data_IF_175941332988
#
_entry.id   IF_175941332988
#
_cell.length_a   1.000
_cell.length_b   1.000
_cell.length_c   1.000
_cell.angle_alpha   90.00
_cell.angle_beta   90.00
_cell.angle_gamma   90.00
#
_symmetry.space_group_name_H-M   'P 1'
#
loop_
_entity.id
_entity.type
_entity.pdbx_description
1 polymer ?
#
# COMPACT_ATOMS: atom_id res chain seq x y z
N UNK A 1 -38.29 -7.20 -11.24
CA UNK A 1 -39.77 -6.24 -10.55
C UNK A 1 -40.35 -7.51 -9.85
N UNK A 2 -40.33 -6.66 -8.70
CA UNK A 2 -41.01 -7.15 -7.28
C UNK A 2 -39.84 -8.24 -6.60
N UNK A 3 -39.26 -8.00 -5.94
CA UNK A 3 -39.22 -8.54 -4.91
C UNK A 3 -37.89 -7.32 -4.04
N UNK A 4 -38.16 -6.20 -4.12
CA UNK A 4 -37.56 -4.85 -3.83
C UNK A 4 -37.21 -4.26 -2.28
N UNK A 5 -37.20 -5.64 -1.18
CA UNK A 5 -37.29 -5.57 -0.13
C UNK A 5 -36.20 -6.35 0.50
N UNK A 6 -36.16 -7.54 0.18
CA UNK A 6 -34.99 -8.53 0.63
C UNK A 6 -33.29 -7.58 0.29
N UNK A 7 -33.52 -6.53 -0.80
CA UNK A 7 -32.83 -6.00 -1.36
C UNK A 7 -31.76 -4.85 -0.38
N UNK A 8 -32.74 -4.19 0.81
CA UNK A 8 -32.10 -3.39 1.38
C UNK A 8 -30.95 -4.21 2.47
N UNK A 9 -30.55 -5.43 2.52
CA UNK A 9 -30.31 -5.94 3.62
C UNK A 9 -28.64 -6.58 3.13
N UNK A 10 -29.12 -7.39 1.81
CA UNK A 10 -28.35 -7.36 0.89
C UNK A 10 -27.43 -6.94 -0.37
N UNK A 11 -28.14 -5.90 -0.80
CA UNK A 11 -27.58 -4.38 -1.54
C UNK A 11 -26.52 -3.59 -0.80
N UNK A 12 -26.30 -3.73 0.66
CA UNK A 12 -25.70 -3.24 1.47
C UNK A 12 -24.15 -4.28 1.43
N UNK A 13 -24.46 -5.71 1.99
CA UNK A 13 -23.85 -6.36 1.86
C UNK A 13 -22.96 -6.92 0.09
N UNK A 14 -23.96 -7.08 -0.88
CA UNK A 14 -23.33 -6.99 -2.41
C UNK A 14 -22.63 -5.33 -2.34
N UNK A 15 -22.65 -3.86 -1.90
CA UNK A 15 -21.97 -3.16 -2.30
C UNK A 15 -21.10 -2.83 -1.75
N UNK A 16 -21.48 -3.63 -0.40
CA UNK A 16 -20.06 -3.26 0.68
C UNK A 16 -18.84 -4.90 0.48
N UNK A 17 -19.13 -5.66 -0.50
CA UNK A 17 -18.91 -6.94 -1.17
C UNK A 17 -18.05 -6.13 -2.75
N UNK A 18 -18.41 -5.76 -3.54
CA UNK A 18 -18.39 -4.74 -4.81
C UNK A 18 -17.34 -3.71 -4.41
N UNK A 19 -17.49 -3.04 -3.52
CA UNK A 19 -16.57 -1.80 -2.53
C UNK A 19 -15.21 -2.39 -1.94
N UNK A 20 -15.19 -4.09 -1.43
CA UNK A 20 -14.28 -4.72 -0.63
C UNK A 20 -13.86 -4.68 -1.82
N UNK A 21 -14.20 -5.82 -3.01
CA UNK A 21 -13.46 -6.12 -4.22
C UNK A 21 -12.97 -5.18 -5.08
N UNK A 22 -13.12 -3.95 -5.41
CA UNK A 22 -12.77 -2.59 -5.79
C UNK A 22 -11.70 -2.14 -5.04
N UNK A 23 -11.47 -2.30 -3.39
CA UNK A 23 -10.21 -1.80 -2.73
C UNK A 23 -9.10 -2.81 -2.83
N UNK A 24 -9.37 -4.38 -2.82
CA UNK A 24 -8.80 -5.30 -3.12
C UNK A 24 -7.86 -5.33 -4.61
N UNK A 25 -8.61 -4.79 -5.38
CA UNK A 25 -8.39 -4.81 -6.79
C UNK A 25 -7.11 -3.22 -6.65
N UNK A 26 -7.69 -2.37 -6.07
CA UNK A 26 -6.71 -1.09 -5.73
C UNK A 26 -5.69 -1.26 -5.32
N UNK A 27 -5.58 -2.25 -4.13
CA UNK A 27 -4.52 -2.72 -3.50
C UNK A 27 -3.47 -3.75 -4.48
N UNK A 28 -4.18 -4.47 -5.18
CA UNK A 28 -3.11 -5.12 -6.21
C UNK A 28 -2.44 -3.92 -7.10
N UNK A 29 -3.73 -3.44 -7.60
CA UNK A 29 -2.79 -2.60 -8.19
C UNK A 29 -1.61 -2.05 -7.57
N UNK A 30 -2.14 -1.18 -6.57
CA UNK A 30 -1.05 -0.08 -6.04
C UNK A 30 0.07 -1.26 -5.67
N UNK A 31 0.48 -2.33 -4.89
CA UNK A 31 1.38 -3.40 -5.13
C UNK A 31 1.97 -2.70 -6.42
N UNK A 32 1.52 -3.33 -7.51
CA UNK A 32 2.16 -3.83 -8.81
C UNK A 32 2.74 -2.63 -9.15
N UNK A 33 1.95 -1.27 -9.18
CA UNK A 33 2.38 0.06 -9.59
C UNK A 33 3.85 0.52 -8.82
N UNK A 34 3.63 0.31 -7.28
CA UNK A 34 5.09 0.61 -6.46
C UNK A 34 6.40 0.04 -6.80
N UNK A 35 5.86 -1.47 -7.41
CA UNK A 35 7.39 -2.62 -7.27
C UNK A 35 7.60 -2.36 -8.59
N UNK A 36 6.79 -2.17 -9.89
CA UNK A 36 7.50 -1.53 -11.12
C UNK A 36 8.23 -0.27 -11.01
N UNK A 37 7.70 1.10 -10.14
CA UNK A 37 8.41 2.62 -10.31
C UNK A 37 9.96 1.76 -8.96
N UNK A 38 9.49 1.29 -8.05
CA UNK A 38 10.64 1.18 -6.98
C UNK A 38 12.33 1.03 -7.82
N UNK A 39 12.47 0.08 -8.68
CA UNK A 39 13.89 0.22 -9.15
C UNK A 39 14.44 1.86 -9.93
N UNK A 40 13.48 2.32 -10.60
CA UNK A 40 13.71 3.44 -11.92
C UNK A 40 14.01 4.67 -10.42
N UNK A 41 13.00 5.11 -9.49
CA UNK A 41 13.50 5.96 -8.91
C UNK A 41 15.29 6.29 -8.30
N UNK A 42 15.86 5.77 -8.65
CA UNK A 42 17.76 6.09 -8.50
C UNK A 42 18.03 6.34 -9.56
N UNK A 43 17.79 6.34 -10.73
CA UNK A 43 18.06 5.65 -12.45
C UNK A 43 17.81 7.03 -13.03
N UNK A 44 18.86 7.48 -14.33
CA UNK A 44 18.62 8.58 -15.09
C UNK A 44 17.26 8.11 -15.53
N UNK A 45 16.05 9.34 -15.23
CA UNK A 45 14.64 8.63 -16.02
C UNK A 45 13.44 8.80 -14.51
N UNK A 46 14.81 9.38 -13.11
CA UNK A 46 13.39 9.22 -11.97
C UNK A 46 12.45 9.92 -11.88
N UNK A 47 12.57 11.15 -12.60
CA UNK A 47 11.89 12.58 -12.28
C UNK A 47 10.36 12.21 -12.57
N UNK A 48 10.13 11.55 -14.06
CA UNK A 48 9.01 10.90 -14.09
C UNK A 48 7.91 10.22 -13.52
N UNK A 49 8.83 9.10 -12.84
CA UNK A 49 8.07 7.78 -12.09
C UNK A 49 8.10 8.92 -10.70
N UNK A 50 9.28 9.63 -9.49
CA UNK A 50 8.61 10.30 -8.38
C UNK A 50 7.48 11.42 -8.73
N UNK A 51 7.34 12.16 -10.16
CA UNK A 51 5.85 12.68 -10.09
C UNK A 51 5.04 12.07 -10.46
N UNK A 52 4.71 10.62 -10.85
CA UNK A 52 3.75 9.75 -10.83
C UNK A 52 3.09 9.44 -9.42
N UNK A 53 4.45 9.46 -8.63
CA UNK A 53 4.12 8.96 -7.70
C UNK A 53 3.50 9.88 -6.50
N UNK A 54 3.69 10.78 -6.45
CA UNK A 54 3.65 12.31 -5.67
C UNK A 54 1.83 12.07 -6.35
N UNK A 55 1.72 12.76 -7.82
CA UNK A 55 0.28 12.20 -8.19
C UNK A 55 -0.86 11.19 -7.69
N UNK A 56 -0.18 10.43 -7.20
CA UNK A 56 -0.57 8.77 -6.76
C UNK A 56 -0.69 8.87 -4.98
N UNK A 57 0.19 9.69 -4.26
CA UNK A 57 0.31 9.25 -2.89
C UNK A 57 -0.59 8.75 -2.45
N UNK A 58 -1.87 10.02 -2.69
CA UNK A 58 -3.04 9.71 -1.71
C UNK A 58 -3.65 8.07 -1.81
N UNK A 59 -3.99 8.09 -3.22
CA UNK A 59 -4.29 6.38 -3.34
C UNK A 59 -3.18 5.74 -3.09
N UNK A 60 -2.40 5.92 -2.82
CA UNK A 60 -1.43 4.71 -2.33
C UNK A 60 -1.17 4.31 -1.19
N UNK A 61 -1.52 6.18 -0.38
CA UNK A 61 -2.05 5.12 1.12
C UNK A 61 -3.40 4.76 1.45
N UNK A 62 -4.63 5.22 0.53
CA UNK A 62 -5.69 4.52 0.95
C UNK A 62 -5.25 3.21 0.72
N UNK A 63 -4.69 2.63 0.08
CA UNK A 63 -4.27 1.04 -0.66
C UNK A 63 -3.81 0.54 0.63
N UNK A 64 -2.58 1.03 1.16
CA UNK A 64 -1.99 0.97 2.64
C UNK A 64 -3.20 0.85 3.43
N UNK A 65 -3.91 1.27 4.30
CA UNK A 65 -4.90 1.57 4.83
C UNK A 65 -5.63 0.37 4.83
N UNK A 66 -6.06 0.41 3.39
CA UNK A 66 -7.10 -1.41 3.17
C UNK A 66 -6.25 -2.43 3.76
N UNK A 67 -4.72 -2.27 3.54
CA UNK A 67 -4.26 -3.48 3.60
C UNK A 67 -4.09 -3.94 5.26
N UNK A 68 -3.76 -2.89 5.47
CA UNK A 68 -4.15 -2.69 7.51
C UNK A 68 -4.96 -2.96 7.53
N UNK A 69 -6.16 -2.60 7.28
CA UNK A 69 -7.79 -2.81 7.72
C UNK A 69 -8.00 -4.17 7.56
N UNK A 70 -7.56 -4.78 6.43
CA UNK A 70 -7.29 -6.36 5.96
C UNK A 70 -6.37 -7.28 7.13
N UNK A 71 -5.84 -6.98 7.85
CA UNK A 71 -4.82 -7.72 8.44
C UNK A 71 -3.86 -8.13 6.88
N UNK A 72 -3.88 -7.53 6.03
CA UNK A 72 -3.11 -8.51 4.55
C UNK A 72 -1.80 -7.71 5.11
N UNK A 73 -0.59 -8.19 6.08
CA UNK A 73 0.74 -7.74 6.22
C UNK A 73 1.56 -7.68 4.99
N UNK A 74 1.70 -9.09 4.17
CA UNK A 74 2.08 -8.92 2.99
C UNK A 74 1.71 -8.14 2.15
N UNK A 75 0.78 -7.48 1.60
CA UNK A 75 0.54 -6.34 0.80
C UNK A 75 1.25 -4.96 1.11
N UNK A 76 0.78 -5.19 2.62
CA UNK A 76 1.21 -3.69 3.26
C UNK A 76 2.51 -3.12 3.50
N UNK A 77 3.48 -4.62 3.28
CA UNK A 77 5.13 -4.50 3.59
C UNK A 77 5.29 -4.36 1.90
N UNK A 78 4.86 -5.31 1.38
CA UNK A 78 5.59 -4.85 -0.36
C UNK A 78 5.15 -3.50 -0.59
N UNK A 79 4.18 -2.70 -0.67
CA UNK A 79 3.95 -1.70 -1.03
C UNK A 79 4.57 -0.67 -0.05
N UNK A 80 4.99 -0.71 0.85
CA UNK A 80 5.57 0.14 1.85
C UNK A 80 6.91 -0.28 1.44
N UNK A 81 7.96 -1.23 1.30
CA UNK A 81 8.53 -1.36 1.01
C UNK A 81 9.17 -0.87 -0.22
N UNK A 82 8.52 -0.69 -1.30
CA UNK A 82 8.63 -0.44 -2.64
C UNK A 82 8.47 1.41 -2.51
N UNK A 83 7.85 1.69 -1.77
CA UNK A 83 7.60 3.16 -1.55
C UNK A 83 8.76 4.20 -0.09
N UNK A 84 9.41 3.09 -0.03
CA UNK A 84 10.44 3.87 0.80
C UNK A 84 11.34 4.54 0.11
N UNK A 85 12.09 4.14 -1.02
CA UNK A 85 13.15 5.72 -1.24
C UNK A 85 12.22 6.62 -1.79
N UNK A 86 10.53 6.59 -2.51
CA UNK A 86 9.97 8.16 -2.53
C UNK A 86 9.84 8.53 -1.40
N UNK A 87 9.75 8.07 -0.35
CA UNK A 87 9.51 8.89 0.92
C UNK A 87 10.85 9.27 1.70
N UNK A 88 11.46 8.68 1.09
CA UNK A 88 13.33 9.24 1.64
C UNK A 88 13.04 10.07 0.66
N UNK A 89 12.92 10.10 -0.70
CA UNK A 89 13.22 11.39 -1.60
C UNK A 89 12.77 12.78 -1.46
N UNK A 90 11.30 12.56 -1.23
CA UNK A 90 10.36 13.40 -0.60
C UNK A 90 10.36 14.13 0.79
N UNK A 91 10.83 13.79 1.46
CA UNK A 91 11.11 14.25 2.86
C UNK A 91 9.88 13.34 3.67
N UNK A 92 9.41 12.16 3.31
CA UNK A 92 8.19 11.66 4.28
C UNK A 92 8.84 10.75 4.98
N UNK A 93 9.94 10.65 5.89
CA UNK A 93 10.54 9.62 6.34
C UNK A 93 9.35 9.13 7.73
N UNK A 94 8.93 9.89 8.37
CA UNK A 94 8.16 9.69 9.59
C UNK A 94 6.96 8.70 8.62
N UNK A 95 6.23 9.67 7.78
CA UNK A 95 5.03 8.59 7.08
C UNK A 95 5.67 7.28 7.05
N UNK A 96 6.60 7.09 6.01
CA UNK A 96 6.88 6.17 5.54
C UNK A 96 7.54 4.68 6.68
N UNK A 97 7.97 5.10 7.81
CA UNK A 97 8.64 4.63 8.86
C UNK A 97 7.19 3.98 9.28
N UNK A 98 6.22 4.64 9.62
CA UNK A 98 4.69 4.38 10.52
C UNK A 98 4.02 3.45 9.50
N UNK A 99 4.07 3.56 8.59
CA UNK A 99 3.03 2.51 7.37
C UNK A 99 3.77 1.25 7.69
N UNK A 100 5.26 1.11 7.26
CA UNK A 100 6.36 0.17 7.57
C UNK A 100 6.08 -0.73 8.74
N UNK A 101 6.01 0.11 9.97
CA UNK A 101 6.22 -0.64 11.60
C UNK A 101 5.03 -0.92 11.89
N UNK A 102 3.47 -0.08 11.23
CA UNK A 102 2.20 -1.21 11.45
C UNK A 102 2.07 -1.91 10.53
N UNK A 103 2.73 -2.07 9.54
CA UNK A 103 2.58 -3.68 8.50
C UNK A 103 3.11 -4.57 9.20
N UNK A 104 4.51 -4.36 9.86
CA UNK A 104 5.07 -5.00 10.59
C UNK A 104 4.34 -5.83 12.45
N UNK A 105 3.46 -5.08 12.58
CA UNK A 105 3.13 -5.37 13.78
C UNK A 105 2.18 -6.27 13.60
N UNK A 106 1.20 -6.28 12.32
CA UNK A 106 0.46 -7.21 12.02
C UNK A 106 0.46 -8.62 11.30
N UNK A 107 2.64 -8.49 11.29
CA UNK A 107 2.79 -9.54 10.18
C UNK A 107 3.77 -10.32 10.38
N UNK A 108 3.63 -11.23 11.00
CA UNK A 108 4.88 -12.48 11.96
C UNK A 108 4.95 -12.99 10.82
N UNK A 109 3.98 -13.41 9.95
CA UNK A 109 3.97 -14.84 9.18
C UNK A 109 3.89 -14.27 7.75
N UNK A 110 4.11 -12.98 7.37
CA UNK A 110 5.00 -12.20 6.01
C UNK A 110 5.81 -13.11 5.72
N UNK A 111 6.15 -13.40 4.02
CA UNK A 111 7.56 -13.92 3.78
C UNK A 111 8.83 -13.80 4.68
N UNK A 112 9.91 -14.02 4.93
CA UNK A 112 10.73 -13.68 5.65
C UNK A 112 11.76 -12.27 4.51
N UNK A 113 11.30 -12.46 3.30
CA UNK A 113 11.92 -11.41 2.12
C UNK A 113 11.69 -10.15 1.95
N UNK A 114 10.13 -10.32 2.62
CA UNK A 114 9.15 -9.28 2.34
C UNK A 114 9.47 -8.30 3.71
N UNK A 115 9.36 -9.01 5.34
CA UNK A 115 9.56 -8.35 6.40
C UNK A 115 10.95 -7.97 6.46
N UNK A 116 12.09 -8.62 5.87
CA UNK A 116 13.74 -7.77 5.88
C UNK A 116 13.55 -7.40 4.72
N UNK A 117 13.00 -6.64 3.60
CA UNK A 117 12.86 -5.01 3.15
C UNK A 117 12.11 -4.22 4.08
N UNK A 118 11.04 -4.39 4.76
CA UNK A 118 10.39 -3.97 5.12
C UNK A 118 11.14 -3.24 6.76
N UNK A 119 11.56 -4.09 7.53
CA UNK A 119 12.65 -3.83 8.27
C UNK A 119 14.32 -2.96 7.82
N UNK A 120 14.57 -3.18 6.97
CA UNK A 120 15.84 -2.33 6.17
C UNK A 120 15.17 -0.89 5.43
N UNK A 121 13.61 -0.47 5.04
CA UNK A 121 13.04 0.66 4.82
C UNK A 121 12.91 1.34 6.35
N UNK A 122 12.53 0.55 7.33
CA UNK A 122 12.80 1.43 8.67
C UNK A 122 13.58 1.75 9.20
N UNK A 123 15.06 0.90 9.13
CA UNK A 123 16.12 1.67 9.24
C UNK A 123 16.29 2.58 8.96
N UNK A 124 16.70 2.23 7.97
CA UNK A 124 16.65 4.11 6.35
C UNK A 124 16.08 5.41 6.56
N UNK A 125 14.76 4.51 6.92
CA UNK A 125 13.53 6.22 7.47
C UNK A 125 14.15 6.28 9.07
N UNK A 126 14.68 5.80 9.40
CA UNK A 126 15.15 6.35 10.92
C UNK A 126 16.21 7.15 11.06
N UNK A 127 17.30 7.10 9.87
CA UNK A 127 18.16 7.79 10.15
C UNK A 127 18.49 9.58 9.64
N UNK A 128 17.31 10.32 9.86
CA UNK A 128 17.26 11.20 9.14
C UNK A 128 16.19 11.89 9.80
#
# INVERSE_FOLDING_TARGET
MLETIREYGLEQLTESGEVAALRDAHLAWAVTFAERTSPTVHGPGSAPWLRLLDVDHDNLRAALAWALERKNAEAALRLGGALRDFWYLRGHNAEGRRWLEAGLAIGADAPAAVRARALLGVGWLANF
#
